data_IF_639987695175
#
_entry.id   IF_639987695175
#
_cell.length_a   1.000
_cell.length_b   1.000
_cell.length_c   1.000
_cell.angle_alpha   90.00
_cell.angle_beta   90.00
_cell.angle_gamma   90.00
#
_symmetry.space_group_name_H-M   'P 1'
#
loop_
_entity.id
_entity.type
_entity.pdbx_description
1 polymer ?
#
# COMPACT_ATOMS: atom_id res chain seq x y z
N UNK A 1 -19.21 -21.98 21.27
CA UNK A 1 -18.33 -22.61 21.29
C UNK A 1 -17.88 -23.39 19.53
N UNK A 2 -19.48 -23.43 19.02
CA UNK A 2 -19.79 -24.10 17.80
C UNK A 2 -19.40 -22.92 16.82
N UNK A 3 -19.06 -21.61 16.61
CA UNK A 3 -19.01 -20.59 15.84
C UNK A 3 -17.28 -21.04 15.50
N UNK A 4 -16.66 -21.09 16.45
CA UNK A 4 -15.30 -21.61 16.16
C UNK A 4 -15.16 -22.86 15.09
N UNK A 5 -15.55 -24.07 15.47
CA UNK A 5 -15.94 -25.13 14.98
C UNK A 5 -16.16 -24.95 13.35
N UNK A 6 -17.02 -23.92 13.21
CA UNK A 6 -17.70 -23.95 11.51
C UNK A 6 -16.75 -22.63 11.00
N UNK A 7 -16.07 -21.98 11.75
CA UNK A 7 -14.80 -21.08 10.81
C UNK A 7 -13.49 -21.80 10.58
N UNK A 8 -13.13 -22.70 11.28
CA UNK A 8 -12.19 -23.79 11.21
C UNK A 8 -12.42 -24.73 10.01
N UNK A 9 -13.83 -25.42 9.77
CA UNK A 9 -14.54 -26.07 8.82
C UNK A 9 -14.47 -24.96 7.45
N UNK A 10 -14.80 -24.13 7.49
CA UNK A 10 -14.69 -23.32 6.26
C UNK A 10 -13.20 -22.96 6.17
N UNK A 11 -12.03 -22.44 6.67
CA UNK A 11 -11.11 -22.65 6.82
C UNK A 11 -10.55 -24.10 6.21
N UNK A 12 -10.95 -24.81 6.27
CA UNK A 12 -10.26 -26.49 5.72
C UNK A 12 -10.92 -26.39 4.40
N UNK A 13 -12.23 -26.31 4.45
CA UNK A 13 -13.01 -26.29 2.60
C UNK A 13 -12.36 -25.04 1.78
N UNK A 14 -12.00 -23.65 2.12
CA UNK A 14 -11.35 -22.97 1.02
C UNK A 14 -9.94 -24.01 0.86
N UNK A 15 -8.89 -24.43 1.33
CA UNK A 15 -7.49 -24.96 1.07
C UNK A 15 -7.56 -26.38 0.47
N UNK A 16 -9.54 -27.07 0.25
CA UNK A 16 -9.80 -28.12 -0.50
C UNK A 16 -9.20 -27.97 -1.91
N UNK A 17 -8.17 -28.69 -2.72
CA UNK A 17 -8.04 -28.74 -3.95
C UNK A 17 -9.00 -28.78 -4.88
N UNK A 18 -9.91 -28.13 -5.65
CA UNK A 18 -11.09 -28.32 -6.33
C UNK A 18 -10.56 -29.16 -7.48
N UNK A 19 -11.22 -30.45 -7.27
CA UNK A 19 -10.99 -30.94 -8.27
C UNK A 19 -11.65 -31.13 -9.54
N UNK A 20 -11.18 -30.45 -10.58
CA UNK A 20 -11.75 -29.98 -11.71
C UNK A 20 -11.27 -31.12 -12.64
N UNK A 21 -12.62 -31.73 -12.80
CA UNK A 21 -12.62 -32.92 -14.38
C UNK A 21 -12.26 -32.15 -15.28
N UNK A 22 -10.83 -32.37 -15.81
CA UNK A 22 -10.36 -31.59 -17.10
C UNK A 22 -10.93 -31.96 -18.52
N UNK A 23 -11.44 -31.44 -18.56
CA UNK A 23 -11.75 -31.56 -20.29
C UNK A 23 -11.64 -29.98 -20.83
N UNK A 24 -9.94 -30.16 -20.64
CA UNK A 24 -9.21 -28.95 -21.66
C UNK A 24 -8.18 -27.80 -20.63
N UNK A 25 -8.72 -28.51 -19.23
CA UNK A 25 -7.65 -27.38 -17.51
C UNK A 25 -6.47 -28.50 -17.53
N UNK A 26 -5.26 -27.76 -17.28
CA UNK A 26 -4.63 -28.60 -16.83
C UNK A 26 -4.67 -28.76 -15.29
N UNK A 27 -4.53 -29.52 -14.33
CA UNK A 27 -4.50 -29.55 -13.07
C UNK A 27 -3.77 -29.00 -12.03
N UNK A 28 -2.09 -29.23 -12.54
CA UNK A 28 -1.20 -28.27 -12.38
C UNK A 28 -1.40 -27.27 -12.53
N UNK A 29 -1.51 -26.57 -13.32
CA UNK A 29 -2.05 -24.60 -13.76
C UNK A 29 -2.89 -24.43 -12.66
N UNK A 30 -3.98 -25.12 -12.41
CA UNK A 30 -4.81 -24.88 -11.42
C UNK A 30 -4.13 -24.63 -10.18
N UNK A 31 -3.67 -25.88 -9.90
CA UNK A 31 -2.90 -25.85 -8.26
C UNK A 31 -2.38 -24.15 -8.23
N UNK A 32 -0.90 -24.93 -9.10
CA UNK A 32 -0.18 -23.28 -9.30
C UNK A 32 -0.77 -22.19 -9.12
N UNK A 33 -1.62 -21.63 -9.49
CA UNK A 33 -2.86 -20.54 -9.95
C UNK A 33 -3.33 -20.51 -8.62
N UNK A 34 -3.80 -20.97 -8.29
CA UNK A 34 -4.41 -21.22 -6.50
C UNK A 34 -3.51 -20.75 -5.67
N UNK A 35 -2.32 -21.56 -5.66
CA UNK A 35 -1.29 -21.47 -4.44
C UNK A 35 -0.65 -20.41 -5.00
N UNK A 36 -0.03 -20.55 -6.24
CA UNK A 36 0.98 -18.90 -6.00
C UNK A 36 0.46 -17.92 -6.71
N UNK A 37 0.05 -18.26 -7.80
CA UNK A 37 -0.33 -16.80 -8.19
C UNK A 37 -1.25 -15.67 -7.55
N UNK A 38 -2.67 -16.41 -7.32
CA UNK A 38 -4.05 -15.70 -6.50
C UNK A 38 -3.60 -15.17 -5.07
N UNK A 39 -2.63 -15.73 -4.26
CA UNK A 39 -2.29 -15.52 -2.80
C UNK A 39 -0.88 -14.19 -3.27
N UNK A 40 -0.26 -14.25 -4.43
CA UNK A 40 0.86 -12.83 -4.72
C UNK A 40 -0.22 -12.25 -5.50
N UNK A 41 -0.95 -11.89 -6.43
CA UNK A 41 -2.24 -10.77 -7.04
C UNK A 41 -2.86 -10.19 -5.93
N UNK A 42 -3.14 -11.33 -4.90
CA UNK A 42 -3.89 -10.06 -3.63
C UNK A 42 -3.43 -9.73 -2.41
N UNK A 43 -1.69 -10.07 -2.65
CA UNK A 43 -0.97 -9.58 -1.33
C UNK A 43 -0.55 -8.46 -2.16
N UNK A 44 -0.36 -8.38 -3.97
CA UNK A 44 0.57 -7.13 -4.20
C UNK A 44 -0.91 -6.35 -4.55
N UNK A 45 -1.63 -6.33 -4.39
CA UNK A 45 -3.02 -5.70 -5.06
C UNK A 45 -3.32 -4.28 -3.61
N UNK A 46 -3.25 -4.96 -2.36
CA UNK A 46 -3.68 -4.59 -0.89
C UNK A 46 -2.62 -4.00 -0.58
N UNK A 47 -0.98 -4.36 -0.96
CA UNK A 47 0.17 -3.70 -0.74
C UNK A 47 0.52 -2.10 -1.44
N UNK A 48 -0.31 -2.82 -3.10
CA UNK A 48 0.09 -1.22 -3.32
C UNK A 48 -1.57 0.12 -3.09
N UNK A 49 -2.82 -0.60 -2.67
CA UNK A 49 -3.00 0.22 -2.08
C UNK A 49 -2.93 0.79 -1.01
N UNK A 50 -1.90 0.39 0.05
CA UNK A 50 -1.77 0.81 1.44
C UNK A 50 -0.25 1.60 1.53
N UNK A 51 0.64 1.52 0.29
CA UNK A 51 2.22 2.34 0.47
C UNK A 51 1.68 3.42 -0.66
N UNK A 52 0.66 3.61 -1.29
CA UNK A 52 1.22 4.73 -1.94
C UNK A 52 0.54 6.33 -1.05
N UNK A 53 1.65 7.00 -1.49
CA UNK A 53 1.72 7.95 -0.60
C UNK A 53 0.30 8.98 -1.11
N UNK A 54 -0.32 9.56 0.23
CA UNK A 54 -1.11 10.50 -0.23
C UNK A 54 -1.18 11.72 -1.75
N UNK A 55 -2.37 11.71 -1.88
CA UNK A 55 -2.20 12.22 -3.58
C UNK A 55 -1.60 14.07 -3.24
N UNK A 56 -1.83 14.33 -1.89
CA UNK A 56 -1.23 15.41 -1.16
C UNK A 56 0.21 15.77 -1.34
N UNK A 57 0.70 14.94 -0.82
CA UNK A 57 2.43 14.56 -0.97
C UNK A 57 2.89 14.56 -2.45
N UNK A 58 2.18 13.92 -3.61
CA UNK A 58 2.58 13.71 -4.89
C UNK A 58 2.80 15.43 -5.64
N UNK A 59 1.51 15.96 -5.63
CA UNK A 59 1.28 17.36 -5.82
C UNK A 59 2.30 18.63 -4.83
N UNK A 60 2.82 18.07 -4.07
CA UNK A 60 3.36 19.16 -3.13
C UNK A 60 4.79 18.49 -3.55
N UNK A 61 4.97 18.19 -4.97
CA UNK A 61 6.62 17.64 -5.23
C UNK A 61 7.83 18.77 -5.74
N UNK A 62 6.97 19.80 -6.30
CA UNK A 62 7.66 21.08 -6.79
C UNK A 62 7.86 21.69 -5.84
N UNK A 63 7.12 22.31 -5.31
CA UNK A 63 7.47 22.98 -4.03
C UNK A 63 7.96 22.43 -2.63
N UNK A 64 7.81 21.35 -2.54
CA UNK A 64 9.17 20.59 -1.37
C UNK A 64 10.30 20.76 -2.22
N UNK A 65 10.89 20.77 -3.49
CA UNK A 65 12.13 20.91 -4.09
C UNK A 65 12.67 22.46 -4.01
N UNK A 66 11.28 23.11 -4.07
CA UNK A 66 11.75 24.94 -3.60
C UNK A 66 11.99 25.22 -2.34
N UNK A 67 11.55 24.30 -1.39
CA UNK A 67 11.49 24.37 0.68
C UNK A 67 13.34 23.76 0.51
N UNK A 68 13.25 22.95 0.01
CA UNK A 68 14.84 22.57 -0.36
C UNK A 68 16.05 23.64 -0.45
N UNK A 69 15.52 23.84 -1.90
CA UNK A 69 16.88 24.73 -2.08
C UNK A 69 16.51 26.12 -2.03
N UNK A 70 15.24 26.75 -0.96
CA UNK A 70 15.56 27.98 -0.23
C UNK A 70 16.47 27.62 0.66
N UNK A 71 16.65 26.28 1.65
CA UNK A 71 16.66 26.24 2.47
C UNK A 71 15.64 26.58 3.96
N UNK A 72 14.60 26.00 3.26
CA UNK A 72 13.14 26.18 4.14
C UNK A 72 12.87 27.51 3.95
N UNK A 73 13.13 28.60 3.50
CA UNK A 73 12.55 29.87 3.00
C UNK A 73 11.54 29.96 2.54
N UNK A 74 11.45 29.52 1.49
CA UNK A 74 10.15 29.50 0.85
C UNK A 74 9.42 28.41 1.11
N UNK A 75 8.16 28.47 1.01
CA UNK A 75 7.13 27.56 1.47
C UNK A 75 5.91 27.65 0.88
N UNK A 76 5.88 26.92 -0.27
CA UNK A 76 5.00 26.98 -1.48
C UNK A 76 3.39 26.18 -0.91
N UNK A 77 2.55 26.73 -1.49
CA UNK A 77 1.26 26.17 -1.11
C UNK A 77 0.69 24.60 -0.58
N UNK A 78 1.77 23.67 -1.58
CA UNK A 78 0.86 22.24 -2.06
C UNK A 78 1.95 21.66 -0.84
N UNK A 79 3.50 22.35 -0.53
CA UNK A 79 4.42 21.81 0.57
C UNK A 79 3.61 21.96 2.08
N UNK A 80 3.09 23.08 2.08
CA UNK A 80 2.87 23.55 3.47
C UNK A 80 1.34 23.00 4.19
N UNK A 81 0.36 22.75 2.57
CA UNK A 81 -0.60 21.93 2.94
C UNK A 81 -0.35 20.59 3.09
N UNK A 82 1.00 19.62 2.58
CA UNK A 82 1.31 18.77 2.70
C UNK A 82 2.07 18.21 4.09
N UNK A 83 2.82 19.49 4.51
CA UNK A 83 2.95 19.64 5.90
C UNK A 83 2.27 19.52 6.92
N UNK A 84 1.21 20.33 7.14
CA UNK A 84 -0.09 20.75 7.78
C UNK A 84 -0.66 19.29 7.86
N UNK A 85 -0.93 18.26 6.88
CA UNK A 85 -1.11 17.00 6.65
C UNK A 85 -0.38 16.27 7.45
N UNK A 86 1.25 15.93 7.60
CA UNK A 86 1.46 15.12 7.99
C UNK A 86 1.45 15.49 9.57
N UNK A 87 1.86 16.61 10.24
CA UNK A 87 1.84 17.05 11.64
C UNK A 87 0.04 16.60 12.10
N UNK A 88 -0.77 17.08 11.25
CA UNK A 88 -2.16 16.62 11.83
C UNK A 88 -2.61 15.32 11.94
N UNK A 89 -2.03 14.38 10.99
CA UNK A 89 -2.65 12.70 10.82
C UNK A 89 -1.10 12.28 11.76
N UNK A 90 -0.15 12.42 11.89
CA UNK A 90 0.40 11.67 13.10
C UNK A 90 1.01 12.59 14.26
N UNK A 91 0.12 12.01 15.36
CA UNK A 91 0.34 12.70 16.95
C UNK A 91 2.14 12.35 17.41
N UNK A 92 3.30 11.79 16.91
CA UNK A 92 4.24 12.26 16.74
C UNK A 92 5.27 12.22 15.82
N UNK A 93 5.25 12.94 14.95
CA UNK A 93 5.90 13.37 13.58
C UNK A 93 7.39 12.71 13.92
N UNK A 94 8.44 11.93 13.03
CA UNK A 94 9.26 11.58 13.26
C UNK A 94 10.29 12.31 12.36
N UNK A 95 9.62 13.12 11.66
CA UNK A 95 10.27 14.09 10.36
C UNK A 95 9.98 15.39 10.95
N UNK A 96 11.16 16.00 10.74
CA UNK A 96 11.04 17.69 10.33
C UNK A 96 10.75 18.18 9.48
N UNK A 97 10.23 19.15 8.53
CA UNK A 97 9.49 19.70 7.66
C UNK A 97 10.59 19.30 6.59
N UNK A 98 12.15 19.76 6.87
CA UNK A 98 13.07 19.43 5.84
C UNK A 98 13.40 17.67 5.10
N UNK A 99 13.15 16.99 6.46
CA UNK A 99 13.45 15.51 6.73
C UNK A 99 11.57 15.21 5.17
N UNK A 100 10.88 15.83 5.41
CA UNK A 100 9.22 15.61 4.71
C UNK A 100 9.48 16.40 3.63
N UNK A 101 10.00 17.26 3.11
CA UNK A 101 10.50 17.62 1.92
C UNK A 101 10.93 17.09 1.31
N UNK A 102 12.17 16.21 1.79
CA UNK A 102 13.15 15.46 0.74
C UNK A 102 12.55 13.97 0.24
N UNK A 103 11.74 13.22 1.58
CA UNK A 103 11.27 12.19 1.54
C UNK A 103 10.20 12.30 0.00
N UNK A 104 9.26 13.33 -0.19
CA UNK A 104 8.41 13.96 -0.68
C UNK A 104 9.23 13.98 -2.09
N UNK A 105 10.34 15.18 -2.17
CA UNK A 105 10.86 15.30 -3.72
C UNK A 105 11.49 13.95 -4.60
N UNK A 106 12.10 12.84 -3.37
CA UNK A 106 12.42 11.13 -3.52
C UNK A 106 11.46 10.31 -4.19
N UNK A 107 10.26 10.89 -3.31
CA UNK A 107 9.27 10.06 -3.93
C UNK A 107 8.71 9.55 -5.45
N UNK A 108 8.28 8.50 -5.92
CA UNK A 108 8.26 7.82 -7.33
C UNK A 108 6.50 8.38 -7.86
#
# INVERSE_FOLDING_TARGET
MDSWKILAAALLLSVSTQAVSGDGANPIAAAIFLTISAPTILIGATTSLTTEPPKIFKSAKTDALTFIGSDGEIRGAEFEQASRYYHTNYSSPLMSDMQLAQAIATSR
#
